data_IF_632371034698
#
_entry.id   IF_632371034698
#
_cell.length_a   1.000
_cell.length_b   1.000
_cell.length_c   1.000
_cell.angle_alpha   90.00
_cell.angle_beta   90.00
_cell.angle_gamma   90.00
#
_symmetry.space_group_name_H-M   'P 1'
#
loop_
_entity.id
_entity.type
_entity.pdbx_description
1 polymer ?
#
# COMPACT_ATOMS: atom_id res chain seq x y z
N UNK A 1 26.41 -8.01 -4.93
CA UNK A 1 26.59 -8.05 -3.75
C UNK A 1 27.59 -8.12 -2.79
N UNK A 2 28.44 -7.08 -2.80
CA UNK A 2 29.37 -7.05 -1.69
C UNK A 2 29.70 -8.26 -0.55
N UNK A 3 30.24 -8.01 0.49
CA UNK A 3 30.77 -8.40 1.73
C UNK A 3 30.39 -8.21 2.65
N UNK A 4 29.46 -7.05 2.53
CA UNK A 4 28.80 -6.07 3.12
C UNK A 4 27.01 -6.36 2.73
N UNK A 5 26.57 -7.00 2.40
CA UNK A 5 24.92 -7.38 1.92
C UNK A 5 24.53 -6.05 1.61
N UNK A 6 25.15 -4.73 1.27
CA UNK A 6 24.54 -3.49 0.44
C UNK A 6 24.33 -3.68 -0.89
N UNK A 7 23.14 -3.35 -1.50
CA UNK A 7 22.86 -3.65 -2.49
C UNK A 7 23.97 -2.51 -3.50
N UNK A 8 24.80 -2.80 -4.74
CA UNK A 8 25.06 -1.46 -5.51
C UNK A 8 24.27 -1.20 -6.97
N UNK A 9 23.60 -2.03 -6.87
CA UNK A 9 22.01 -2.14 -8.39
C UNK A 9 20.87 -2.48 -7.83
N UNK A 10 19.44 -1.93 -7.77
CA UNK A 10 18.42 -2.13 -7.70
C UNK A 10 17.67 -3.15 -8.84
N UNK A 11 17.51 -4.61 -8.49
CA UNK A 11 16.60 -5.78 -9.08
C UNK A 11 15.36 -5.92 -8.75
N UNK A 12 14.54 -6.00 -10.11
CA UNK A 12 13.28 -5.99 -10.06
C UNK A 12 13.30 -7.46 -11.43
N UNK A 13 12.10 -8.25 -11.21
CA UNK A 13 12.09 -9.37 -12.00
C UNK A 13 10.64 -9.41 -12.85
N UNK A 14 10.54 -9.36 -13.99
CA UNK A 14 9.24 -9.77 -14.50
C UNK A 14 9.22 -11.09 -14.66
N UNK A 15 8.35 -11.89 -13.91
CA UNK A 15 8.60 -13.23 -13.85
C UNK A 15 7.59 -14.24 -15.26
N UNK A 16 7.67 -13.61 -15.99
CA UNK A 16 7.05 -14.12 -17.49
C UNK A 16 7.26 -15.91 -17.95
N UNK A 17 6.79 -16.27 -18.26
CA UNK A 17 6.48 -17.46 -18.87
C UNK A 17 6.70 -17.74 -20.37
N UNK A 18 6.52 -16.67 -21.08
CA UNK A 18 6.33 -16.62 -22.49
C UNK A 18 6.24 -14.84 -23.04
N UNK A 19 6.27 -14.54 -23.79
CA UNK A 19 5.97 -13.77 -24.12
C UNK A 19 4.89 -12.61 -24.00
N UNK A 20 3.90 -12.98 -24.57
CA UNK A 20 2.29 -12.40 -24.25
C UNK A 20 2.20 -11.98 -22.39
N UNK A 21 2.91 -13.06 -22.11
CA UNK A 21 2.90 -12.89 -20.64
C UNK A 21 3.74 -11.75 -20.19
N UNK A 22 4.80 -11.56 -20.88
CA UNK A 22 6.04 -10.37 -20.55
C UNK A 22 5.54 -8.79 -21.31
N UNK A 23 4.39 -9.16 -22.04
CA UNK A 23 4.30 -7.92 -23.01
C UNK A 23 2.98 -7.14 -21.52
N UNK A 24 2.27 -7.78 -21.48
CA UNK A 24 0.89 -7.45 -20.48
C UNK A 24 1.77 -6.73 -18.90
N UNK A 25 2.80 -7.74 -18.53
CA UNK A 25 3.74 -6.53 -17.47
C UNK A 25 4.15 -5.42 -17.97
N UNK A 26 4.77 -5.51 -18.97
CA UNK A 26 5.19 -4.28 -19.57
C UNK A 26 3.92 -3.15 -19.61
N UNK A 27 3.39 -3.94 -20.79
CA UNK A 27 2.43 -2.83 -20.79
C UNK A 27 1.26 -1.95 -19.58
N UNK A 28 1.11 -2.92 -18.59
CA UNK A 28 0.81 -2.04 -17.20
C UNK A 28 2.33 -1.09 -16.82
N UNK A 29 2.96 -1.42 -16.83
CA UNK A 29 4.25 -0.13 -16.45
C UNK A 29 4.68 0.77 -17.42
N UNK A 30 3.69 0.22 -18.48
CA UNK A 30 3.81 1.35 -19.48
C UNK A 30 2.56 2.63 -19.33
N UNK A 31 0.78 1.78 -18.82
CA UNK A 31 0.33 2.28 -18.38
C UNK A 31 0.17 3.26 -17.37
N UNK A 32 0.94 3.11 -16.32
CA UNK A 32 1.36 3.80 -14.90
C UNK A 32 2.65 4.91 -15.16
N UNK A 33 3.45 4.95 -16.36
CA UNK A 33 4.34 5.94 -16.71
C UNK A 33 3.04 6.79 -17.36
N UNK A 34 2.70 7.08 -18.58
CA UNK A 34 1.72 7.37 -18.98
C UNK A 34 0.20 8.27 -18.56
N UNK A 35 0.26 7.27 -17.08
CA UNK A 35 -1.38 7.68 -16.55
C UNK A 35 -1.23 9.30 -16.02
N UNK A 36 -2.16 10.31 -15.51
CA UNK A 36 -2.31 11.49 -15.53
C UNK A 36 -2.16 11.35 -14.09
N UNK A 37 -2.30 11.88 -13.03
CA UNK A 37 -2.22 12.03 -11.24
C UNK A 37 -4.30 11.94 -11.17
N UNK A 38 -4.77 10.72 -10.45
CA UNK A 38 -5.98 10.60 -10.54
C UNK A 38 -6.39 10.60 -8.79
N UNK A 39 -7.53 11.05 -8.30
CA UNK A 39 -7.79 11.07 -6.99
C UNK A 39 -7.72 9.49 -6.27
N UNK A 40 -7.99 8.20 -7.13
CA UNK A 40 -7.80 7.36 -6.31
C UNK A 40 -6.66 6.96 -6.00
N UNK A 41 -5.61 7.74 -6.86
CA UNK A 41 -3.71 7.00 -6.10
C UNK A 41 -3.94 7.81 -5.12
N UNK A 42 -4.41 8.31 -3.92
CA UNK A 42 -4.10 9.23 -2.91
C UNK A 42 -4.85 7.87 -2.08
N UNK A 43 -5.33 6.87 -2.82
CA UNK A 43 -5.84 6.03 -1.58
C UNK A 43 -4.96 5.16 -1.18
N UNK A 44 -4.83 4.28 -0.10
CA UNK A 44 -4.35 3.21 0.49
C UNK A 44 -4.73 1.64 1.44
N UNK A 45 -4.40 1.02 0.88
CA UNK A 45 -5.50 -0.08 1.09
C UNK A 45 -4.32 -1.07 2.20
N UNK A 46 -4.26 -1.06 3.25
CA UNK A 46 -3.99 -1.72 4.61
C UNK A 46 -4.97 -2.82 5.44
N UNK A 47 -4.47 -4.45 5.07
CA UNK A 47 -4.83 -5.31 5.06
C UNK A 47 -4.09 -5.94 6.38
N UNK A 48 -4.91 -6.25 7.33
CA UNK A 48 -4.33 -7.26 8.14
C UNK A 48 -5.01 -8.98 8.32
N UNK A 49 -4.41 -9.53 8.68
CA UNK A 49 -4.57 -11.06 8.70
C UNK A 49 -5.38 -11.17 10.26
N UNK A 50 -5.39 -12.68 9.94
CA UNK A 50 -6.23 -13.39 10.94
C UNK A 50 -5.54 -12.85 12.59
N UNK A 51 -4.33 -13.07 12.87
CA UNK A 51 -4.04 -12.57 13.93
C UNK A 51 -4.13 -11.16 14.56
N UNK A 52 -4.12 -10.78 15.74
CA UNK A 52 -4.38 -9.72 16.47
C UNK A 52 -2.82 -9.09 16.30
N UNK A 53 -1.74 -9.37 16.54
CA UNK A 53 -0.48 -8.46 15.99
C UNK A 53 -0.45 -8.38 14.70
N UNK A 54 -1.10 -8.67 13.53
CA UNK A 54 -0.87 -8.42 12.27
C UNK A 54 -1.76 -6.72 12.39
N UNK A 55 -3.02 -7.08 13.02
CA UNK A 55 -3.68 -5.62 12.95
C UNK A 55 -3.30 -4.32 14.09
N UNK A 56 -2.45 -4.90 15.17
CA UNK A 56 -1.61 -3.89 15.99
C UNK A 56 -0.33 -3.19 15.10
N UNK A 57 0.22 -3.69 14.41
CA UNK A 57 1.19 -3.68 13.43
C UNK A 57 0.73 -2.68 12.20
N UNK A 58 -0.26 -2.99 11.95
CA UNK A 58 -0.99 -1.94 10.54
C UNK A 58 -1.29 -0.61 11.70
N UNK A 59 -2.05 -1.14 11.90
CA UNK A 59 -2.58 0.47 12.78
C UNK A 59 -1.40 1.32 13.43
N UNK A 60 -0.28 0.58 13.44
CA UNK A 60 1.13 1.50 13.88
C UNK A 60 1.64 2.05 13.03
N UNK A 61 1.11 2.03 11.13
CA UNK A 61 1.87 2.34 9.89
C UNK A 61 0.58 3.41 9.51
N UNK A 62 -0.89 3.41 10.09
CA UNK A 62 -1.33 4.47 9.57
C UNK A 62 -1.44 6.06 10.11
N UNK A 63 -0.62 6.69 10.95
CA UNK A 63 -0.54 8.02 11.60
C UNK A 63 0.39 7.90 10.24
N UNK A 64 1.69 7.75 9.93
CA UNK A 64 1.92 7.89 8.98
C UNK A 64 1.62 8.58 7.97
N UNK A 65 0.75 7.46 7.43
CA UNK A 65 0.47 7.82 6.36
C UNK A 65 -0.56 8.77 5.84
N UNK A 66 -1.47 9.06 7.20
CA UNK A 66 -2.48 10.22 7.48
C UNK A 66 -1.88 11.54 7.45
N UNK A 67 -0.87 11.62 7.85
CA UNK A 67 0.37 12.91 8.03
C UNK A 67 0.98 13.75 6.74
N UNK A 68 0.76 12.31 5.79
CA UNK A 68 1.69 12.79 4.56
C UNK A 68 0.59 12.74 3.48
N UNK A 69 -1.11 12.93 3.71
CA UNK A 69 -1.57 13.72 2.86
C UNK A 69 -2.74 12.00 2.10
N UNK A 70 -2.40 11.19 2.66
CA UNK A 70 -2.72 9.48 1.90
C UNK A 70 -4.12 9.01 3.26
N UNK A 71 -4.93 8.52 2.00
CA UNK A 71 -6.18 8.26 2.11
C UNK A 71 -6.10 6.89 3.18
N UNK A 72 -5.83 6.15 4.02
CA UNK A 72 -6.02 4.62 4.53
C UNK A 72 -7.32 4.09 4.53
N UNK A 73 -7.43 3.08 3.62
CA UNK A 73 -8.60 2.41 3.80
C UNK A 73 -8.30 1.07 4.67
N UNK A 74 -8.79 0.44 5.45
CA UNK A 74 -8.64 -0.69 6.36
C UNK A 74 -9.45 -1.96 6.09
N UNK A 75 -8.65 -3.27 5.81
CA UNK A 75 -10.01 -4.57 5.72
C UNK A 75 -9.03 -5.27 6.47
N UNK A 76 -9.72 -5.41 7.96
CA UNK A 76 -8.98 -6.79 8.61
C UNK A 76 -9.89 -8.02 8.65
N UNK A 77 -9.37 -8.99 8.67
CA UNK A 77 -9.68 -10.34 8.40
C UNK A 77 -9.82 -10.95 10.20
N UNK A 78 -10.04 -10.16 10.93
CA UNK A 78 -10.18 -10.72 12.44
C UNK A 78 -11.07 -11.40 12.91
N UNK A 79 -10.47 -12.86 13.37
CA UNK A 79 -11.51 -13.71 14.21
C UNK A 79 -12.00 -13.06 14.93
N UNK A 80 -12.40 -12.25 15.76
CA UNK A 80 -13.60 -11.72 16.99
C UNK A 80 -14.47 -10.74 16.58
N UNK A 81 -14.23 -10.06 15.53
CA UNK A 81 -15.29 -9.15 15.53
C UNK A 81 -15.72 -9.13 13.75
N UNK A 82 -16.48 -9.90 13.65
CA UNK A 82 -17.27 -9.85 12.05
C UNK A 82 -17.47 -8.67 11.83
N UNK A 83 -18.29 -8.16 12.89
CA UNK A 83 -18.71 -6.85 13.50
C UNK A 83 -18.04 -5.64 13.08
N UNK A 84 -16.74 -5.66 13.20
CA UNK A 84 -15.75 -4.85 13.63
C UNK A 84 -16.31 -3.70 12.37
N UNK A 85 -15.79 -2.42 12.79
CA UNK A 85 -16.08 -1.18 11.40
C UNK A 85 -15.05 -1.74 10.26
N UNK A 86 -13.90 -2.13 10.11
CA UNK A 86 -13.45 -2.76 9.31
C UNK A 86 -13.01 -4.12 8.35
N UNK A 87 -13.87 -5.07 8.92
CA UNK A 87 -13.99 -6.63 8.43
C UNK A 87 -14.61 -6.27 7.43
N UNK A 88 -13.26 -7.23 6.77
CA UNK A 88 -13.86 -7.60 5.15
C UNK A 88 -13.65 -8.65 4.82
N UNK A 89 -14.17 -8.81 3.57
CA UNK A 89 -14.14 -9.97 3.16
C UNK A 89 -13.39 -9.92 1.82
N UNK A 90 -13.56 -11.19 0.34
CA UNK A 90 -12.77 -11.24 -0.90
C UNK A 90 -13.78 -9.99 -1.54
N UNK A 91 -15.02 -10.46 -1.58
CA UNK A 91 -16.11 -9.16 -1.98
C UNK A 91 -15.57 -7.78 -1.95
N UNK A 92 -15.35 -6.99 -0.66
CA UNK A 92 -14.69 -5.95 -0.42
C UNK A 92 -13.15 -5.69 -1.10
N UNK A 93 -12.40 -6.91 -1.29
CA UNK A 93 -11.12 -6.49 -1.57
C UNK A 93 -11.25 -6.02 -3.13
N UNK A 94 -11.90 -7.09 -3.65
CA UNK A 94 -12.12 -6.71 -5.26
C UNK A 94 -12.91 -5.02 -5.48
N UNK A 95 -13.70 -4.94 -4.89
CA UNK A 95 -14.63 -3.81 -4.71
C UNK A 95 -13.49 -2.31 -4.43
N UNK A 96 -12.12 -2.64 -3.60
CA UNK A 96 -11.27 -1.99 -3.56
C UNK A 96 -10.25 -1.62 -4.76
N UNK A 97 -10.02 -2.76 -5.40
CA UNK A 97 -9.53 -2.85 -6.71
C UNK A 97 -9.75 -2.32 -7.39
N UNK A 98 -11.27 -2.26 -7.70
CA UNK A 98 -12.56 -2.00 -8.81
C UNK A 98 -12.05 -0.40 -8.52
N UNK A 99 -12.48 -0.23 -7.52
CA UNK A 99 -12.54 1.47 -7.27
C UNK A 99 -11.31 2.39 -7.31
N UNK A 100 -10.10 1.52 -7.13
CA UNK A 100 -8.94 2.33 -7.55
C UNK A 100 -8.35 2.76 -5.83
N UNK A 101 -6.87 1.63 -5.93
CA UNK A 101 -6.32 1.88 -4.64
C UNK A 101 -4.87 1.82 -5.63
N UNK A 102 -4.19 2.89 -4.70
CA UNK A 102 -2.73 3.01 -5.92
C UNK A 102 -1.67 1.85 -5.08
N UNK A 103 -1.95 1.67 -3.73
CA UNK A 103 -1.28 0.73 -2.80
C UNK A 103 -1.87 -0.04 -1.84
N UNK A 104 -1.08 -1.08 -1.86
CA UNK A 104 -1.88 -2.11 -0.96
C UNK A 104 -0.99 -3.18 -0.01
N UNK A 105 -1.12 -2.83 1.34
CA UNK A 105 -0.07 -3.76 2.26
C UNK A 105 -1.04 -5.18 2.13
N UNK A 106 -0.45 -6.02 2.48
CA UNK A 106 -0.62 -7.75 3.25
C UNK A 106 -0.30 -7.76 4.62
N UNK A 107 0.13 -7.73 5.54
CA UNK A 107 0.60 -8.35 6.78
C UNK A 107 -0.15 -9.19 7.50
N UNK A 108 -0.08 -10.58 6.71
CA UNK A 108 -0.90 -11.91 7.43
C UNK A 108 -0.11 -12.96 6.78
N UNK A 109 -0.83 -14.60 7.04
CA UNK A 109 -0.73 -15.53 6.39
C UNK A 109 -0.97 -15.84 5.10
N UNK A 110 0.23 -16.48 4.02
CA UNK A 110 0.20 -16.90 2.87
C UNK A 110 0.83 -18.37 2.63
N UNK A 111 0.35 -18.41 1.67
CA UNK A 111 1.15 -19.54 0.87
C UNK A 111 1.43 -19.04 -0.75
N UNK A 112 2.08 -19.54 -1.77
CA UNK A 112 2.25 -19.31 -3.22
C UNK A 112 1.19 -18.55 -3.51
N UNK A 113 -0.06 -19.35 -3.63
CA UNK A 113 -1.42 -18.94 -4.86
C UNK A 113 -1.86 -17.84 -3.90
N UNK A 114 -1.99 -18.01 -2.53
CA UNK A 114 -2.88 -17.60 -1.48
C UNK A 114 -2.95 -16.47 -0.63
N UNK A 115 -3.46 -15.66 -0.22
CA UNK A 115 -3.32 -14.83 1.27
C UNK A 115 -4.34 -15.30 1.89
N UNK A 116 -3.54 -16.28 2.97
CA UNK A 116 -4.46 -17.33 3.39
C UNK A 116 -5.41 -16.98 4.34
N UNK A 117 -5.30 -16.39 5.44
CA UNK A 117 -6.37 -15.39 6.42
C UNK A 117 -7.73 -15.60 5.95
N UNK A 118 -8.52 -16.62 6.18
CA UNK A 118 -9.95 -16.99 5.67
C UNK A 118 -9.98 -16.95 4.26
N UNK A 119 -9.04 -17.59 3.66
CA UNK A 119 -8.61 -17.43 2.27
C UNK A 119 -8.94 -16.42 1.32
N UNK A 120 -8.72 -15.23 2.00
CA UNK A 120 -9.04 -13.73 1.73
C UNK A 120 -9.07 -13.32 -0.01
N UNK A 121 -7.51 -13.66 -0.41
CA UNK A 121 -7.83 -13.81 -2.21
C UNK A 121 -7.03 -14.93 -2.60
N UNK A 122 -7.72 -15.93 -3.55
CA UNK A 122 -7.33 -16.68 -4.17
C UNK A 122 -7.07 -16.78 -5.80
N UNK A 123 -6.40 -17.37 -6.13
CA UNK A 123 -6.29 -18.08 -7.79
C UNK A 123 -8.00 -18.03 -8.37
N UNK A 124 -8.62 -18.34 -7.87
CA UNK A 124 -10.21 -18.13 -8.11
C UNK A 124 -10.65 -17.17 -8.34
N UNK A 125 -10.03 -15.74 -7.54
CA UNK A 125 -10.44 -14.33 -7.35
C UNK A 125 -10.46 -13.62 -8.73
N UNK A 126 -9.31 -14.46 -9.43
CA UNK A 126 -8.71 -12.93 -10.62
C UNK A 126 -9.52 -12.87 -11.73
N UNK A 127 -10.68 -13.64 -12.06
CA UNK A 127 -11.65 -14.06 -12.86
C UNK A 127 -12.73 -12.66 -12.61
N UNK A 128 -12.62 -12.08 -11.46
CA UNK A 128 -13.11 -10.81 -10.93
C UNK A 128 -12.49 -9.47 -10.49
N UNK A 129 -11.36 -9.61 -11.36
CA UNK A 129 -10.45 -8.38 -11.57
C UNK A 129 -10.19 -7.94 -12.48
N UNK A 130 -10.96 -6.54 -12.82
CA UNK A 130 -11.42 -5.56 -13.94
C UNK A 130 -10.47 -3.99 -13.68
N UNK A 131 -9.87 -4.26 -12.35
CA UNK A 131 -9.27 -2.70 -12.75
C UNK A 131 -7.89 -2.09 -13.28
N UNK A 132 -7.45 -2.69 -14.67
CA UNK A 132 -6.62 -2.76 -15.38
C UNK A 132 -6.20 -1.47 -15.59
N UNK A 133 -7.00 -0.32 -15.60
CA UNK A 133 -6.86 1.01 -15.61
C UNK A 133 -6.17 1.80 -14.55
N UNK A 134 -6.56 0.97 -12.93
CA UNK A 134 -6.39 1.30 -11.71
C UNK A 134 -5.33 0.43 -10.87
N UNK A 135 -4.33 0.82 -11.65
CA UNK A 135 -3.23 -1.02 -10.63
C UNK A 135 -2.84 -0.36 -9.57
N UNK A 136 -2.66 -1.00 -8.28
CA UNK A 136 -1.64 -0.71 -7.18
C UNK A 136 -0.29 -1.88 -7.58
N UNK A 137 0.90 -0.60 -6.31
CA UNK A 137 1.68 -1.48 -6.42
C UNK A 137 1.18 -2.23 -4.95
N UNK A 138 1.89 -3.53 -5.00
CA UNK A 138 1.87 -4.74 -3.81
C UNK A 138 2.43 -4.46 -2.40
N UNK A 139 2.72 -4.82 -1.42
CA UNK A 139 3.76 -5.32 -0.31
C UNK A 139 3.19 -6.53 -0.03
N UNK A 140 3.31 -7.59 -0.50
CA UNK A 140 2.47 -8.98 0.29
C UNK A 140 3.46 -9.34 1.55
N UNK A 141 3.35 -9.18 2.85
CA UNK A 141 4.21 -9.37 3.85
C UNK A 141 3.63 -10.66 4.15
N UNK A 142 4.19 -11.91 3.63
CA UNK A 142 3.30 -12.96 3.97
C UNK A 142 4.53 -14.12 3.44
N UNK A 143 4.64 -15.10 3.63
CA UNK A 143 4.73 -16.82 3.20
C UNK A 143 5.02 -16.90 1.03
N UNK A 144 5.99 -17.14 1.00
CA UNK A 144 6.06 -17.47 -0.82
C UNK A 144 5.36 -16.87 -1.75
N UNK A 145 4.47 -15.85 -1.73
CA UNK A 145 4.17 -14.74 -2.73
C UNK A 145 4.37 -14.64 -4.12
N UNK A 146 5.95 -14.25 -3.57
CA UNK A 146 6.78 -13.95 -4.75
C UNK A 146 7.75 -14.45 -4.91
N UNK A 147 7.08 -15.95 -4.88
CA UNK A 147 8.88 -17.29 -5.30
C UNK A 147 8.49 -17.05 -6.55
N UNK A 148 9.38 -16.93 -7.35
CA UNK A 148 9.54 -16.72 -8.76
C UNK A 148 9.70 -18.19 -9.26
N UNK A 149 10.35 -18.97 -8.73
CA UNK A 149 9.92 -20.76 -9.39
C UNK A 149 8.61 -21.46 -9.16
N UNK A 150 8.11 -20.91 -8.59
CA UNK A 150 6.64 -21.29 -8.38
C UNK A 150 6.17 -20.84 -9.31
N UNK A 151 5.10 -21.16 -10.34
CA UNK A 151 4.75 -20.93 -11.54
C UNK A 151 2.98 -20.51 -10.95
N UNK A 152 2.83 -20.53 -9.66
CA UNK A 152 1.59 -20.86 -9.00
C UNK A 152 1.21 -19.58 -8.04
N UNK A 153 2.08 -18.65 -8.03
CA UNK A 153 2.40 -17.75 -7.14
C UNK A 153 1.39 -16.24 -7.31
N UNK A 154 0.97 -15.73 -6.25
CA UNK A 154 0.05 -14.33 -6.44
C UNK A 154 0.95 -13.14 -7.21
N UNK A 155 1.99 -13.03 -6.68
CA UNK A 155 2.63 -12.03 -7.34
C UNK A 155 2.39 -12.22 -8.77
N UNK A 156 3.07 -13.26 -8.90
CA UNK A 156 3.20 -13.62 -10.89
C UNK A 156 1.77 -13.15 -11.21
N UNK A 157 0.88 -13.62 -10.23
CA UNK A 157 -0.12 -13.48 -11.65
C UNK A 157 -1.37 -12.42 -11.17
N UNK A 158 -0.80 -11.52 -10.40
CA UNK A 158 -1.10 -9.85 -10.32
C UNK A 158 -0.23 -9.15 -11.29
N UNK A 159 0.97 -9.85 -11.44
CA UNK A 159 1.74 -8.44 -12.91
C UNK A 159 1.24 -9.46 -14.34
N UNK A 160 0.79 -11.05 -14.27
CA UNK A 160 0.62 -11.76 -15.70
C UNK A 160 -0.83 -11.71 -16.05
N UNK A 161 -1.71 -11.19 -15.20
CA UNK A 161 -3.06 -10.58 -15.34
C UNK A 161 -4.28 -9.67 -16.40
N UNK A 162 -4.53 -9.94 -17.68
CA UNK A 162 -4.89 -9.23 -18.21
C UNK A 162 -5.97 -7.99 -18.39
N UNK A 163 -6.90 -8.31 -17.34
CA UNK A 163 -7.85 -7.48 -17.07
C UNK A 163 -7.51 -6.64 -15.96
N UNK A 164 -6.78 -7.13 -15.11
CA UNK A 164 -6.47 -6.28 -13.93
C UNK A 164 -5.31 -6.55 -13.13
N UNK A 165 -5.42 -6.46 -11.64
CA UNK A 165 -4.06 -6.97 -10.62
C UNK A 165 -3.51 -5.96 -10.17
N UNK A 166 -1.75 -6.09 -10.18
CA UNK A 166 -0.99 -4.73 -9.86
C UNK A 166 0.41 -5.09 -11.62
N UNK A 167 0.54 -3.94 -11.59
CA UNK A 167 1.93 -3.13 -11.28
C UNK A 167 2.96 -3.89 -11.00
N UNK A 168 3.25 -3.82 -9.97
CA UNK A 168 4.59 -4.53 -8.87
C UNK A 168 3.96 -4.60 -7.76
N UNK A 169 5.42 -5.91 -7.51
CA UNK A 169 5.15 -6.90 -5.88
C UNK A 169 5.80 -6.69 -5.38
N UNK A 170 6.10 -6.84 -4.60
CA UNK A 170 7.23 -6.90 -3.37
C UNK A 170 6.95 -7.95 -2.29
N UNK A 171 7.24 -9.30 -2.76
CA UNK A 171 6.80 -10.59 -1.82
C UNK A 171 8.08 -11.41 -1.72
N UNK A 172 7.66 -12.30 -0.56
CA UNK A 172 8.82 -13.11 -0.09
C UNK A 172 8.64 -14.03 -0.78
N UNK A 173 9.54 -14.86 -1.42
CA UNK A 173 10.15 -16.89 -2.11
C UNK A 173 10.14 -17.92 -1.34
N UNK A 174 9.97 -17.37 0.56
CA UNK A 174 10.25 -18.16 1.62
C UNK A 174 9.64 -17.84 3.01
N UNK A 175 9.61 -18.64 3.62
CA UNK A 175 8.74 -18.27 5.03
C UNK A 175 8.90 -17.01 5.73
N UNK A 176 8.17 -16.18 5.68
CA UNK A 176 7.96 -15.00 6.44
C UNK A 176 7.33 -15.71 7.99
N UNK A 177 7.74 -14.30 8.88
CA UNK A 177 8.10 -14.53 10.39
C UNK A 177 6.83 -13.09 10.43
N UNK A 178 5.90 -12.73 11.12
CA UNK A 178 5.41 -11.57 11.35
C UNK A 178 5.79 -10.21 12.30
N UNK A 179 7.18 -10.48 13.20
CA UNK A 179 7.66 -9.51 13.54
C UNK A 179 8.71 -9.18 12.28
N UNK A 180 9.27 -9.73 11.95
CA UNK A 180 10.49 -9.52 10.67
C UNK A 180 9.95 -9.02 9.45
N UNK A 181 8.83 -9.30 9.01
CA UNK A 181 7.87 -8.71 7.92
C UNK A 181 7.90 -7.22 8.11
N UNK A 182 6.90 -7.44 9.00
CA UNK A 182 6.57 -5.98 9.86
C UNK A 182 8.00 -4.84 9.93
N UNK A 183 8.81 -5.51 10.45
CA UNK A 183 9.94 -4.62 10.56
C UNK A 183 10.92 -4.56 9.30
N UNK A 184 10.89 -5.06 8.26
CA UNK A 184 11.19 -4.75 7.29
C UNK A 184 10.32 -4.15 6.31
N UNK A 185 9.13 -3.77 6.49
CA UNK A 185 7.76 -2.94 5.92
C UNK A 185 8.00 -1.47 6.56
N UNK A 186 8.17 -1.44 7.43
CA UNK A 186 8.34 -0.08 8.26
C UNK A 186 9.25 1.00 7.24
N UNK A 187 10.03 0.50 7.26
CA UNK A 187 11.12 1.22 6.32
C UNK A 187 10.78 2.23 4.96
N UNK A 188 10.15 0.20 4.45
CA UNK A 188 9.69 0.50 3.19
C UNK A 188 8.67 1.64 3.27
N UNK A 189 7.48 1.87 3.86
CA UNK A 189 6.49 2.57 3.96
C UNK A 189 6.79 4.29 3.94
N UNK A 190 7.64 4.18 4.91
CA UNK A 190 8.08 5.29 5.86
C UNK A 190 8.94 6.69 4.36
N UNK A 191 9.61 5.54 3.88
CA UNK A 191 10.11 6.31 2.30
C UNK A 191 8.81 6.25 1.32
N UNK A 192 8.12 5.30 0.80
CA UNK A 192 7.18 5.08 0.18
C UNK A 192 5.95 6.70 0.54
N UNK A 193 6.14 6.86 1.74
CA UNK A 193 5.08 8.36 1.64
C UNK A 193 6.13 9.43 2.48
N UNK A 194 8.03 9.18 2.23
CA UNK A 194 7.86 10.48 1.89
C UNK A 194 8.24 11.10 1.32
N UNK A 195 7.68 12.32 1.36
CA UNK A 195 7.31 13.39 0.06
C UNK A 195 9.05 13.84 -0.80
N UNK A 196 9.75 14.17 0.08
CA UNK A 196 11.06 14.36 0.23
C UNK A 196 11.93 13.23 -0.88
N UNK A 197 11.65 12.08 -0.83
CA UNK A 197 12.23 10.92 -1.15
C UNK A 197 11.52 10.05 -1.83
N UNK A 198 10.29 9.78 -1.87
CA UNK A 198 8.73 9.10 -2.55
C UNK A 198 8.99 9.54 -4.24
N UNK A 199 9.54 10.50 -4.76
CA UNK A 199 10.23 10.37 -6.44
C UNK A 199 11.09 9.36 -6.65
N UNK A 200 12.18 8.69 -5.56
CA UNK A 200 12.72 7.58 -6.08
C UNK A 200 12.48 6.29 -6.15
N UNK A 201 13.28 5.97 -7.67
CA UNK A 201 12.90 4.20 -7.76
C UNK A 201 12.31 3.69 -6.69
N UNK A 202 11.13 2.90 -6.83
CA UNK A 202 10.86 1.79 -6.11
C UNK A 202 12.35 0.85 -5.64
N UNK A 203 12.78 0.26 -6.65
CA UNK A 203 14.49 -0.45 -6.38
C UNK A 203 14.87 0.07 -5.33
N UNK A 204 15.51 1.32 -5.70
CA UNK A 204 16.29 2.08 -4.12
C UNK A 204 15.50 2.36 -3.10
N UNK A 205 14.43 2.76 -2.74
CA UNK A 205 13.78 2.78 -1.80
C UNK A 205 13.84 1.26 -1.05
N UNK A 206 13.53 0.39 -1.77
CA UNK A 206 13.28 -1.06 -1.44
C UNK A 206 15.26 -1.44 -0.92
N UNK A 207 16.01 -1.29 -1.68
CA UNK A 207 17.37 -1.13 -1.20
C UNK A 207 17.86 -0.50 -0.20
N UNK A 208 17.45 0.68 0.02
CA UNK A 208 17.94 1.43 1.00
C UNK A 208 16.91 0.78 2.33
N UNK A 209 15.68 0.43 2.06
CA UNK A 209 14.77 0.19 3.54
C UNK A 209 15.51 -1.26 3.71
N UNK A 210 16.11 -2.82 2.83
CA UNK A 210 16.30 -3.51 3.05
C UNK A 210 17.94 -3.22 3.79
N UNK A 211 18.70 -2.55 3.35
CA UNK A 211 19.89 -1.74 3.98
C UNK A 211 19.52 -1.69 5.47
N UNK A 212 18.50 -0.63 5.91
CA UNK A 212 18.39 -0.15 7.15
C UNK A 212 17.95 -0.95 8.07
N UNK A 213 17.16 -2.18 7.26
CA UNK A 213 16.40 -3.53 8.25
C UNK A 213 17.64 -3.96 8.67
N UNK A 214 18.51 -4.88 7.93
CA UNK A 214 19.63 -5.33 8.36
C UNK A 214 20.54 -4.79 9.29
N UNK A 215 20.90 -3.54 9.21
CA UNK A 215 21.86 -2.63 10.67
C UNK A 215 21.15 -2.76 11.65
N UNK A 216 19.89 -2.72 11.70
CA UNK A 216 18.73 -2.62 12.59
C UNK A 216 18.40 -3.87 13.74
N UNK A 217 18.59 -4.95 12.63
CA UNK A 217 18.60 -6.15 13.45
C UNK A 217 19.43 -7.27 13.24
N UNK A 218 20.62 -6.52 13.43
CA UNK A 218 22.12 -7.68 13.69
C UNK A 218 21.92 -8.54 14.92
N UNK A 219 20.91 -8.41 15.78
CA UNK A 219 20.73 -9.37 16.82
C UNK A 219 21.03 -10.97 16.49
N UNK A 220 19.52 -11.17 15.53
CA UNK A 220 19.32 -12.24 14.59
C UNK A 220 19.95 -12.18 13.13
N UNK A 221 21.34 -12.17 13.24
CA UNK A 221 21.47 -12.27 12.00
C UNK A 221 20.82 -12.90 10.35
N UNK A 222 21.32 -14.18 10.95
CA UNK A 222 20.64 -15.10 10.20
C UNK A 222 19.22 -14.70 9.77
N UNK A 223 18.30 -14.22 10.42
CA UNK A 223 16.62 -14.01 10.28
C UNK A 223 16.73 -12.51 9.26
N UNK A 224 17.76 -11.86 9.67
CA UNK A 224 17.79 -10.65 8.85
C UNK A 224 18.47 -10.58 7.11
N UNK A 225 19.09 -11.70 7.31
CA UNK A 225 20.03 -12.01 6.02
C UNK A 225 18.78 -12.70 5.01
N UNK A 226 18.36 -13.96 5.71
CA UNK A 226 16.95 -14.39 5.06
C UNK A 226 15.86 -13.52 4.43
N UNK A 227 15.23 -12.51 5.42
CA UNK A 227 14.28 -11.80 5.06
C UNK A 227 14.85 -10.74 3.87
N UNK A 228 16.13 -9.98 3.74
CA UNK A 228 16.28 -9.47 3.11
C UNK A 228 16.71 -10.02 1.37
N UNK A 229 16.97 -11.54 1.70
CA UNK A 229 17.04 -12.20 0.18
C UNK A 229 16.11 -13.01 -0.22
N UNK A 230 15.01 -12.76 0.82
CA UNK A 230 13.79 -13.63 0.18
C UNK A 230 12.51 -12.94 -0.57
N UNK A 231 12.59 -11.55 0.28
CA UNK A 231 11.65 -10.85 -0.19
C UNK A 231 12.19 -9.87 -1.55
N UNK A 232 11.25 -10.33 -2.45
CA UNK A 232 11.65 -9.59 -3.76
C UNK A 232 10.92 -8.46 -4.93
N UNK A 233 11.15 -7.99 -5.71
CA UNK A 233 10.50 -7.01 -6.01
C UNK A 233 10.40 -7.58 -7.88
N UNK A 234 9.02 -8.18 -7.52
CA UNK A 234 8.73 -8.30 -9.16
C UNK A 234 7.71 -6.95 -9.87
N UNK A 235 8.54 -6.53 -11.14
CA UNK A 235 8.11 -5.31 -11.99
C UNK A 235 9.74 -4.65 -12.49
N UNK A 236 9.62 -3.50 -12.56
CA UNK A 236 10.22 -2.58 -12.96
C UNK A 236 10.74 -1.73 -11.87
N UNK A 237 12.09 -2.04 -11.23
CA UNK A 237 12.38 -1.18 -10.22
C UNK A 237 12.65 0.45 -10.38
N UNK A 238 12.75 0.45 -11.96
CA UNK A 238 13.30 1.66 -12.06
C UNK A 238 11.75 3.15 -12.14
N UNK A 239 10.70 2.24 -11.63
CA UNK A 239 9.08 3.37 -11.71
C UNK A 239 9.42 4.17 -10.20
N UNK A 240 8.51 5.39 -10.32
CA UNK A 240 8.04 5.65 -8.74
C UNK A 240 6.74 5.39 -8.98
N UNK A 241 6.21 4.97 -7.74
CA UNK A 241 5.20 4.15 -7.18
C UNK A 241 4.45 5.43 -7.02
N UNK A 242 4.51 6.35 -6.07
CA UNK A 242 4.46 7.58 -5.52
C UNK A 242 4.87 8.64 -6.15
N UNK A 243 3.82 9.29 -6.70
CA UNK A 243 4.13 10.49 -7.92
C UNK A 243 3.28 11.27 -7.54
N UNK A 244 3.40 12.59 -6.42
CA UNK A 244 2.19 13.46 -5.57
C UNK A 244 2.85 14.60 -5.99
N UNK A 245 2.36 16.04 -6.38
CA UNK A 245 2.51 17.04 -5.92
C UNK A 245 2.13 17.37 -4.51
N UNK A 246 2.94 18.44 -3.83
CA UNK A 246 2.60 19.13 -2.63
C UNK A 246 1.90 20.39 -3.18
N UNK A 247 0.52 21.02 -2.41
CA UNK A 247 -0.01 21.38 -2.82
C UNK A 247 -0.15 22.41 -1.30
N UNK A 248 0.49 23.65 -0.98
CA UNK A 248 0.14 24.23 0.31
C UNK A 248 -0.91 24.73 0.12
N UNK A 249 -1.90 24.07 1.08
CA UNK A 249 -3.29 25.04 1.01
C UNK A 249 -4.06 25.94 1.87
N UNK A 250 -2.88 26.53 2.94
CA UNK A 250 -2.49 27.74 3.56
C UNK A 250 -3.36 27.55 4.95
N UNK A 251 -3.59 26.27 4.98
CA UNK A 251 -4.30 25.72 6.27
C UNK A 251 -3.22 25.77 7.39
N UNK A 252 -3.47 26.75 8.41
CA UNK A 252 -1.91 26.35 9.69
C UNK A 252 -2.55 25.34 10.27
N UNK A 253 -1.50 24.98 11.12
CA UNK A 253 -1.71 23.29 11.77
C UNK A 253 -2.47 23.58 13.36
N UNK A 254 -2.51 24.55 13.38
CA UNK A 254 -3.54 24.61 14.46
C UNK A 254 -4.79 25.25 14.20
N UNK A 255 -6.01 25.04 13.37
CA UNK A 255 -7.36 25.99 13.69
C UNK A 255 -8.50 25.39 14.84
N UNK A 256 -8.21 26.50 15.32
CA UNK A 256 -9.58 26.44 16.43
C UNK A 256 -10.61 26.78 15.86
N UNK A 257 -11.47 25.61 15.57
CA UNK A 257 -12.40 26.09 14.98
C UNK A 257 -13.97 25.60 15.68
N UNK A 258 -14.27 27.44 15.87
CA UNK A 258 -15.45 27.43 16.69
C UNK A 258 -16.75 27.17 16.03
N UNK A 259 -16.88 26.87 14.26
CA UNK A 259 -18.19 26.83 13.77
C UNK A 259 -17.97 25.72 13.04
N UNK A 260 -19.31 25.36 12.97
CA UNK A 260 -19.88 24.20 12.54
C UNK A 260 -19.12 23.85 10.74
N UNK A 261 -18.50 24.70 10.58
CA UNK A 261 -18.17 24.87 9.20
C UNK A 261 -16.45 25.15 8.95
N UNK A 262 -15.58 24.26 8.12
CA UNK A 262 -14.40 24.38 7.96
C UNK A 262 -14.70 25.13 6.50
N UNK A 263 -14.14 25.87 5.75
CA UNK A 263 -13.99 26.90 4.82
C UNK A 263 -12.36 26.14 4.36
N UNK A 264 -12.22 25.93 3.62
CA UNK A 264 -10.90 25.50 2.25
C UNK A 264 -10.83 26.31 1.63
N UNK A 265 -9.40 27.33 1.87
CA UNK A 265 -9.06 28.23 0.30
C UNK A 265 -8.42 27.85 -0.89
N UNK A 266 -9.09 27.01 -1.32
CA UNK A 266 -8.38 26.41 -2.56
C UNK A 266 -8.05 26.87 -4.30
N UNK A 267 -7.18 27.20 -4.39
CA UNK A 267 -6.96 28.04 -5.82
C UNK A 267 -7.60 26.62 -6.77
N UNK A 268 -8.29 26.98 -7.11
CA UNK A 268 -9.25 26.21 -8.50
C UNK A 268 -8.87 26.42 -9.83
N UNK A 269 -7.71 27.50 -9.47
CA UNK A 269 -7.00 27.81 -11.11
C UNK A 269 -5.92 26.35 -11.20
N UNK A 270 -5.20 25.98 -10.32
CA UNK A 270 -4.16 24.56 -10.18
C UNK A 270 -5.07 23.87 -10.14
N UNK A 271 -5.95 23.47 -9.27
CA UNK A 271 -6.37 21.91 -9.27
C UNK A 271 -8.46 21.70 -9.76
N UNK A 272 -7.71 20.81 -10.38
CA UNK A 272 -9.59 20.27 -10.87
C UNK A 272 -10.13 19.53 -10.33
N UNK A 273 -9.86 18.84 -9.36
CA UNK A 273 -10.29 18.23 -8.25
C UNK A 273 -9.87 18.15 -7.12
N UNK A 274 -10.24 17.77 -5.62
CA UNK A 274 -9.82 17.26 -4.96
C UNK A 274 -10.50 16.51 -3.88
N UNK A 275 -10.03 16.04 -3.15
CA UNK A 275 -10.83 14.78 -2.01
C UNK A 275 -10.20 15.22 -0.25
N UNK A 276 -11.13 15.34 0.39
CA UNK A 276 -10.79 15.85 1.75
C UNK A 276 -11.31 14.36 2.98
N UNK A 277 -10.88 14.34 3.71
CA UNK A 277 -11.35 13.61 5.05
C UNK A 277 -10.80 13.68 5.67
N UNK A 278 -11.57 13.71 7.08
CA UNK A 278 -11.10 14.02 8.73
C UNK A 278 -11.04 13.03 9.40
N UNK A 279 -10.05 13.13 10.39
CA UNK A 279 -10.06 11.50 10.91
C UNK A 279 -9.59 12.45 12.23
N UNK A 280 -10.04 11.38 13.50
CA UNK A 280 -10.06 11.61 14.99
C UNK A 280 -8.70 11.47 15.28
N UNK A 281 -9.05 11.84 16.77
CA UNK A 281 -7.39 11.82 17.33
C UNK A 281 -6.53 9.80 16.96
N UNK A 282 -7.03 9.26 16.88
CA UNK A 282 -6.86 7.93 16.45
C UNK A 282 -6.66 7.48 15.50
N UNK A 283 -7.14 8.15 13.89
CA UNK A 283 -6.80 8.42 12.71
C UNK A 283 -7.92 7.56 12.57
N UNK A 284 -8.91 7.95 13.01
CA UNK A 284 -10.25 6.96 12.49
C UNK A 284 -11.35 8.13 11.72
N UNK A 285 -11.69 7.80 10.14
CA UNK A 285 -12.40 8.42 9.50
C UNK A 285 -13.69 8.65 10.54
N UNK A 286 -14.32 9.86 10.65
CA UNK A 286 -15.17 10.55 10.84
C UNK A 286 -16.53 9.83 9.73
N UNK A 287 -17.22 9.49 9.76
CA UNK A 287 -18.36 8.37 9.09
C UNK A 287 -17.93 8.16 8.39
N UNK A 288 -16.64 7.93 7.82
CA UNK A 288 -16.15 6.96 6.89
C UNK A 288 -16.63 7.78 4.87
N UNK A 289 -16.92 8.69 5.23
CA UNK A 289 -17.28 10.17 4.25
C UNK A 289 -16.09 10.45 3.42
N UNK A 290 -15.70 10.47 2.07
CA UNK A 290 -14.83 11.25 1.50
C UNK A 290 -15.85 12.57 1.24
N UNK A 291 -15.13 13.69 1.00
CA UNK A 291 -16.06 14.89 0.25
C UNK A 291 -15.25 15.60 -0.72
N UNK A 292 -15.99 15.66 -2.05
CA UNK A 292 -15.50 16.18 -3.17
C UNK A 292 -15.18 17.36 -3.78
N UNK A 293 -14.62 17.63 -3.90
CA UNK A 293 -15.05 19.41 -4.60
C UNK A 293 -15.61 20.17 -4.11
N UNK A 294 -15.94 19.96 -2.86
CA UNK A 294 -16.28 21.34 -2.10
C UNK A 294 -14.94 22.16 -1.06
N UNK A 295 -15.32 23.37 -1.60
CA UNK A 295 -14.83 24.65 -0.89
C UNK A 295 -15.48 24.37 0.58
N UNK A 296 -16.51 24.37 1.30
CA UNK A 296 -17.12 24.43 2.58
C UNK A 296 -17.37 23.30 2.76
N UNK A 297 -16.57 23.20 4.10
CA UNK A 297 -16.97 21.38 4.50
C UNK A 297 -17.74 21.49 5.75
N UNK A 298 -19.19 20.64 5.70
CA UNK A 298 -19.77 20.90 7.26
C UNK A 298 -19.16 20.00 8.23
N UNK A 299 -19.11 20.09 9.05
CA UNK A 299 -18.13 19.20 10.29
C UNK A 299 -19.30 18.42 10.77
N UNK A 300 -18.98 17.04 11.39
CA UNK A 300 -19.99 15.89 11.80
C UNK A 300 -20.51 17.08 13.38
N UNK A 301 -21.52 16.79 13.48
CA UNK A 301 -22.22 17.14 14.74
C UNK A 301 -21.36 16.68 15.87
N UNK A 302 -21.33 15.34 16.35
CA UNK A 302 -20.61 14.51 17.56
C UNK A 302 -18.99 15.10 17.31
N UNK A 303 -17.96 15.74 16.43
CA UNK A 303 -16.99 16.20 16.30
C UNK A 303 -16.80 16.77 18.05
N UNK A 304 -15.74 16.22 18.85
CA UNK A 304 -15.60 16.60 19.77
C UNK A 304 -14.59 17.46 19.93
N UNK A 305 -14.11 18.79 20.96
CA UNK A 305 -13.02 19.82 21.03
C UNK A 305 -11.64 18.68 21.17
N UNK A 306 -11.03 18.81 19.93
CA UNK A 306 -9.27 18.48 20.39
C UNK A 306 -8.46 18.42 19.01
N UNK A 307 -7.84 18.04 18.71
CA UNK A 307 -6.94 17.76 17.68
C UNK A 307 -7.29 17.07 16.50
N UNK A 308 -7.65 17.13 15.43
CA UNK A 308 -8.36 16.15 14.27
C UNK A 308 -6.97 16.83 13.66
N UNK A 309 -6.97 15.70 11.95
CA UNK A 309 -6.60 15.47 11.03
C UNK A 309 -7.60 15.66 9.88
#
# INVERSE_FOLDING_TARGET
IGDDYVPEISVGRFPAKNKPELEVMVNKNMHIINSENQIWENKILMIAGYENEFRIQTEELIPNIVKKGFFPKRLYVDAFSEDGPFYGTTSDLINYFENGISYINFLGHGGGGVWGDRSLFTFGDFDNLNNYKRLPFVTSMTCFTGDVNNPNTLGKRMLSHSEGGAFGWFGSSGVGWIVNDYLLLKPIQDRLFNTSISSLPIGQLIDQSKTEYLFLNLIWPDIALSQIFQFNLLGDPGLVVMNYDEIEMGLEDYSVLNESDLALNIDTSIIDSFTVQIFDNNYLPFNGEEIIDASIISLPEDIQPGRHT
#
